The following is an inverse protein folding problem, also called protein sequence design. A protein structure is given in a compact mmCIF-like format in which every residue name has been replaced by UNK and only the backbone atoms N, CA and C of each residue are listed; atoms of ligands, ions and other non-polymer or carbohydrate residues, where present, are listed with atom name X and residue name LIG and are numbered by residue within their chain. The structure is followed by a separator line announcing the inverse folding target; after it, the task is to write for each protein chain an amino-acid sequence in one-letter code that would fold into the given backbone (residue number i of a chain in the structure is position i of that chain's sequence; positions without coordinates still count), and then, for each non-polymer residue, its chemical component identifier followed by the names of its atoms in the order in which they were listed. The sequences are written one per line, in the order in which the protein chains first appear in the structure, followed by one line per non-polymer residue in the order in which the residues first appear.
data_IF_734754053506
#
_entry.id   IF_734754053506
#
_cell.length_a   1.000
_cell.length_b   1.000
_cell.length_c   1.000
_cell.angle_alpha   90.00
_cell.angle_beta   90.00
_cell.angle_gamma   90.00
#
_symmetry.space_group_name_H-M   'P 1'
#
loop_
_entity.id
_entity.type
_entity.pdbx_description
1 polymer ?
#
# COMPACT_ATOMS: atom_id res chain seq x y z
N UNK A 1 24.61 -54.52 17.90
CA UNK A 1 24.76 -53.30 18.66
C UNK A 1 24.94 -52.27 17.21
N UNK A 2 24.08 -51.36 16.76
CA UNK A 2 23.94 -50.39 16.00
C UNK A 2 23.22 -49.56 16.61
N UNK A 3 23.50 -48.37 17.30
CA UNK A 3 23.11 -47.01 17.92
C UNK A 3 22.30 -45.89 16.66
N UNK A 4 21.31 -46.26 16.88
CA UNK A 4 20.36 -44.90 16.15
C UNK A 4 21.37 -43.67 16.65
N UNK A 5 21.33 -42.82 15.57
CA UNK A 5 21.39 -41.29 15.74
C UNK A 5 20.07 -40.07 16.42
N UNK A 6 20.47 -39.23 16.27
CA UNK A 6 19.15 -38.72 17.17
C UNK A 6 18.92 -37.47 15.83
N UNK A 7 18.11 -36.88 15.01
CA UNK A 7 17.73 -36.33 14.70
C UNK A 7 17.32 -34.77 14.99
N UNK A 8 18.39 -34.07 14.98
CA UNK A 8 18.46 -32.69 15.36
C UNK A 8 17.56 -31.58 15.11
N UNK A 9 16.18 -31.54 15.50
CA UNK A 9 15.28 -30.14 15.26
C UNK A 9 16.10 -29.15 15.53
N UNK A 10 16.06 -28.38 13.75
CA UNK A 10 16.76 -26.87 14.43
C UNK A 10 15.28 -25.79 14.68
N UNK A 11 14.62 -25.85 15.55
CA UNK A 11 13.77 -24.60 16.48
C UNK A 11 14.71 -23.20 15.90
N UNK A 12 14.18 -22.40 14.76
CA UNK A 12 14.13 -21.13 14.65
C UNK A 12 13.48 -19.88 15.97
N UNK A 13 14.25 -19.63 16.53
CA UNK A 13 13.87 -18.59 17.52
C UNK A 13 13.79 -17.36 16.72
N UNK A 14 12.65 -16.97 16.39
CA UNK A 14 12.74 -15.71 16.47
C UNK A 14 12.81 -14.26 17.51
N UNK A 15 14.24 -13.93 17.32
CA UNK A 15 14.33 -12.94 18.18
C UNK A 15 13.73 -11.67 17.75
N UNK A 16 12.86 -11.13 18.19
CA UNK A 16 12.50 -9.74 18.19
C UNK A 16 13.18 -8.47 18.86
N UNK A 17 13.99 -7.52 18.73
CA UNK A 17 15.05 -6.49 19.13
C UNK A 17 13.93 -5.23 19.09
N UNK A 18 13.09 -4.51 20.45
CA UNK A 18 12.28 -3.61 20.70
C UNK A 18 13.54 -2.41 20.34
N UNK A 19 13.15 -1.49 19.20
CA UNK A 19 13.44 -0.45 19.03
C UNK A 19 13.16 0.86 20.02
N UNK A 20 13.55 1.12 21.37
CA UNK A 20 13.28 1.95 22.43
C UNK A 20 13.39 3.65 21.80
N UNK A 21 12.42 4.64 21.33
CA UNK A 21 13.20 5.56 21.02
C UNK A 21 12.57 6.53 22.48
N UNK A 22 13.85 7.04 22.75
CA UNK A 22 13.85 8.08 24.27
C UNK A 22 13.49 9.37 23.61
N UNK A 23 12.38 10.13 24.07
CA UNK A 23 12.34 11.50 23.45
C UNK A 23 12.46 12.24 24.84
N UNK A 24 13.96 12.53 24.83
CA UNK A 24 14.43 13.66 25.95
C UNK A 24 13.64 14.97 25.50
N UNK A 25 12.88 15.73 26.83
CA UNK A 25 12.32 17.00 26.68
C UNK A 25 13.67 18.12 27.56
N UNK A 26 13.37 19.17 26.44
CA UNK A 26 13.46 20.68 27.15
C UNK A 26 14.82 20.89 27.82
N UNK A 27 15.59 21.29 27.64
CA UNK A 27 15.31 23.10 27.92
C UNK A 27 16.19 23.76 26.93
N UNK A 28 16.13 25.02 26.61
CA UNK A 28 16.76 26.22 26.44
C UNK A 28 16.92 26.92 27.61
N UNK A 29 18.33 27.16 27.94
CA UNK A 29 18.64 28.00 29.07
C UNK A 29 19.53 28.91 28.10
N UNK A 30 19.01 30.43 28.33
CA UNK A 30 20.06 31.42 28.26
C UNK A 30 19.72 33.24 28.93
N UNK A 31 21.00 32.71 29.77
CA UNK A 31 21.32 33.42 30.72
C UNK A 31 21.87 35.13 30.59
N UNK A 32 20.69 36.02 31.01
CA UNK A 32 21.56 37.27 31.72
C UNK A 32 22.04 38.21 30.95
N UNK A 33 21.50 39.34 30.90
CA UNK A 33 22.10 40.63 32.10
C UNK A 33 21.30 41.97 31.71
N UNK A 34 20.88 43.03 32.52
CA UNK A 34 20.60 44.08 32.43
C UNK A 34 19.45 44.55 33.45
N UNK A 35 19.90 45.27 34.52
CA UNK A 35 19.37 45.36 36.21
C UNK A 35 18.93 47.03 35.52
N UNK A 36 17.99 48.13 35.49
CA UNK A 36 17.81 48.98 36.70
C UNK A 36 16.65 49.87 36.41
N UNK A 37 16.08 50.74 37.57
CA UNK A 37 14.55 50.72 37.49
C UNK A 37 13.88 51.75 37.64
N UNK A 38 12.96 51.66 37.65
CA UNK A 38 11.38 52.92 37.89
C UNK A 38 10.37 53.75 37.39
N UNK A 39 9.11 53.42 37.65
CA UNK A 39 8.43 54.83 37.26
C UNK A 39 7.31 54.63 36.38
N UNK A 40 5.79 54.58 36.70
CA UNK A 40 4.97 54.68 36.01
C UNK A 40 4.20 53.91 36.22
N UNK A 41 2.62 54.38 37.01
CA UNK A 41 1.30 53.74 37.43
C UNK A 41 0.38 54.11 36.04
N UNK A 42 -0.64 52.74 35.77
CA UNK A 42 -1.70 52.92 35.20
C UNK A 42 -2.87 53.50 34.18
N UNK A 43 -3.32 52.58 33.65
CA UNK A 43 -4.47 51.87 34.00
C UNK A 43 -4.74 50.74 33.00
N UNK A 44 -5.92 49.88 33.68
CA UNK A 44 -6.27 48.41 33.08
C UNK A 44 -7.49 49.05 32.11
N UNK A 45 -7.49 48.48 31.13
CA UNK A 45 -9.07 47.86 30.97
C UNK A 45 -9.04 46.56 30.38
N UNK A 46 -9.67 45.33 31.07
CA UNK A 46 -11.14 45.50 31.00
C UNK A 46 -11.34 44.71 30.06
N UNK A 47 -11.97 43.59 30.49
CA UNK A 47 -12.33 42.13 30.25
C UNK A 47 -12.68 41.90 28.80
N UNK A 48 -12.32 40.70 28.39
CA UNK A 48 -12.58 39.74 27.80
C UNK A 48 -13.06 39.72 26.36
N UNK A 49 -12.76 40.06 25.30
CA UNK A 49 -13.49 39.99 23.60
C UNK A 49 -13.83 38.07 23.36
N UNK A 50 -14.69 37.53 23.75
CA UNK A 50 -14.94 35.89 23.23
C UNK A 50 -15.29 36.38 21.67
N UNK A 51 -14.36 36.77 20.68
CA UNK A 51 -14.78 36.61 19.25
C UNK A 51 -13.60 36.17 17.92
N UNK A 52 -12.94 35.35 18.31
CA UNK A 52 -12.33 35.24 16.95
C UNK A 52 -12.65 33.03 16.45
N UNK A 53 -14.56 33.66 16.33
CA UNK A 53 -14.64 32.36 15.86
C UNK A 53 -14.69 32.09 14.57
N UNK A 54 -13.11 31.65 14.32
CA UNK A 54 -12.77 31.42 13.23
C UNK A 54 -14.12 30.18 12.59
N UNK A 55 -14.76 30.66 11.49
CA UNK A 55 -15.56 29.62 11.14
C UNK A 55 -14.97 28.40 10.63
N UNK A 56 -15.22 27.20 11.22
CA UNK A 56 -14.84 26.12 10.61
C UNK A 56 -14.61 25.92 9.41
N UNK A 57 -12.77 25.93 8.31
CA UNK A 57 -13.21 26.05 6.70
C UNK A 57 -13.92 24.81 6.49
N UNK A 58 -14.68 25.07 5.65
CA UNK A 58 -15.58 23.74 5.27
C UNK A 58 -15.28 22.44 4.50
N UNK A 59 -14.78 21.71 5.18
CA UNK A 59 -14.24 20.86 4.76
C UNK A 59 -14.91 19.50 3.95
N UNK A 60 -14.09 19.28 2.48
CA UNK A 60 -14.92 18.96 1.73
C UNK A 60 -15.00 17.10 2.64
N UNK A 61 -16.01 16.64 1.85
CA UNK A 61 -16.70 15.48 2.92
C UNK A 61 -15.75 14.33 1.57
N UNK A 62 -15.21 13.12 2.00
CA UNK A 62 -14.84 11.88 1.34
C UNK A 62 -16.20 11.56 0.88
N UNK A 63 -15.73 11.22 -0.70
CA UNK A 63 -16.61 10.43 -2.25
C UNK A 63 -16.95 9.51 -1.27
N UNK A 64 -16.25 8.58 -1.05
CA UNK A 64 -16.50 6.61 -0.90
C UNK A 64 -16.04 6.89 0.68
N UNK A 65 -17.49 5.90 0.93
CA UNK A 65 -17.86 5.88 2.51
C UNK A 65 -17.41 4.12 2.70
N UNK A 66 -17.22 3.86 1.63
CA UNK A 66 -16.73 2.12 1.92
C UNK A 66 -15.99 1.70 1.39
N UNK A 67 -15.14 0.68 1.14
CA UNK A 67 -14.42 -0.24 0.73
C UNK A 67 -15.39 -1.53 -0.11
N UNK A 68 -14.87 -1.59 -1.38
CA UNK A 68 -15.70 -2.85 -1.84
C UNK A 68 -14.71 -3.81 -0.94
N UNK A 69 -15.58 -5.51 -1.12
CA UNK A 69 -14.76 -6.77 -0.64
C UNK A 69 -13.63 -7.23 -1.30
N UNK A 70 -12.65 -7.06 -0.67
CA UNK A 70 -11.21 -7.34 -1.79
C UNK A 70 -11.54 -8.27 -3.11
N UNK A 71 -11.43 -9.16 -2.06
CA UNK A 71 -11.61 -10.80 -2.98
C UNK A 71 -12.71 -10.36 -3.93
N UNK A 72 -13.73 -9.60 -4.08
CA UNK A 72 -14.91 -10.03 -5.07
C UNK A 72 -14.29 -8.68 -5.73
N UNK A 73 -13.42 -7.98 -6.11
CA UNK A 73 -12.99 -6.83 -6.53
C UNK A 73 -12.67 -6.85 -7.81
N UNK A 74 -12.10 -8.61 -7.98
CA UNK A 74 -12.21 -9.33 -9.48
C UNK A 74 -12.93 -10.62 -9.65
N UNK A 75 -13.53 -10.96 -10.62
CA UNK A 75 -14.16 -11.68 -11.18
C UNK A 75 -13.77 -13.57 -10.93
N UNK A 76 -14.16 -13.80 -11.01
CA UNK A 76 -13.54 -15.28 -10.55
C UNK A 76 -12.77 -16.01 -11.94
N UNK A 77 -13.22 -15.37 -13.27
CA UNK A 77 -13.12 -15.71 -14.71
C UNK A 77 -11.50 -14.62 -14.71
N UNK A 78 -11.65 -13.05 -14.43
CA UNK A 78 -10.07 -13.17 -14.55
C UNK A 78 -8.92 -13.30 -13.67
N UNK A 79 -9.49 -13.68 -12.37
CA UNK A 79 -8.60 -14.70 -11.76
C UNK A 79 -8.14 -16.28 -12.48
N UNK A 80 -9.00 -16.78 -12.96
CA UNK A 80 -8.64 -17.82 -13.78
C UNK A 80 -7.82 -17.52 -14.98
N UNK A 81 -8.13 -16.60 -15.50
CA UNK A 81 -7.50 -16.58 -16.84
C UNK A 81 -5.91 -15.67 -16.47
N UNK A 82 -5.58 -15.17 -15.49
CA UNK A 82 -4.48 -14.39 -14.92
C UNK A 82 -3.49 -15.44 -13.97
N UNK A 83 -4.64 -16.36 -12.90
CA UNK A 83 -3.26 -17.26 -12.55
C UNK A 83 -3.64 -19.00 -12.42
N UNK A 84 -3.03 -18.99 -13.48
CA UNK A 84 -3.68 -20.67 -14.01
C UNK A 84 -2.94 -21.68 -12.87
N UNK A 85 -4.32 -22.50 -12.75
CA UNK A 85 -3.70 -23.28 -11.58
C UNK A 85 -3.80 -22.38 -10.32
N UNK A 86 -4.75 -21.39 -10.00
CA UNK A 86 -4.97 -21.01 -8.61
C UNK A 86 -5.40 -21.82 -7.67
N UNK A 87 -4.67 -21.23 -6.65
CA UNK A 87 -5.21 -22.57 -5.06
C UNK A 87 -5.98 -22.04 -4.75
N UNK A 88 -6.76 -21.37 -5.09
CA UNK A 88 -7.81 -20.73 -3.95
C UNK A 88 -8.59 -19.48 -4.88
N UNK A 89 -9.50 -19.92 -5.58
CA UNK A 89 -10.02 -18.90 -6.55
C UNK A 89 -11.11 -17.73 -5.91
N UNK A 90 -11.53 -17.83 -4.68
CA UNK A 90 -12.18 -16.79 -3.43
C UNK A 90 -11.01 -15.91 -2.93
N UNK A 91 -9.80 -16.08 -3.65
CA UNK A 91 -8.37 -15.38 -3.04
C UNK A 91 -8.53 -15.42 -1.58
N UNK A 92 -6.89 -14.66 -1.17
CA UNK A 92 -6.89 -14.89 0.59
C UNK A 92 -7.10 -13.66 1.17
N UNK A 93 -7.90 -13.38 1.84
CA UNK A 93 -8.15 -11.97 1.93
C UNK A 93 -6.97 -11.79 3.56
N UNK A 94 -6.91 -10.42 3.11
CA UNK A 94 -5.20 -10.08 4.26
C UNK A 94 -6.01 -9.40 5.25
N UNK A 95 -5.24 -9.69 6.94
CA UNK A 95 -5.26 -8.97 8.26
C UNK A 95 -5.69 -7.40 7.90
N UNK A 96 -6.40 -6.76 8.38
CA UNK A 96 -6.54 -5.35 8.79
C UNK A 96 -7.27 -5.24 10.18
N UNK A 97 -6.93 -4.52 10.90
CA UNK A 97 -6.97 -3.59 12.09
C UNK A 97 -8.14 -2.79 12.33
N UNK A 98 -8.44 -2.50 10.48
CA UNK A 98 -9.39 -1.62 10.27
C UNK A 98 -9.68 -2.01 8.75
N UNK A 99 -10.78 -2.55 8.36
CA UNK A 99 -11.42 -3.30 7.53
C UNK A 99 -12.26 -1.87 6.55
N UNK A 100 -12.43 -0.84 7.22
CA UNK A 100 -13.32 0.26 6.84
C UNK A 100 -12.10 1.15 6.37
N UNK A 101 -10.88 1.44 6.61
CA UNK A 101 -9.99 1.98 5.49
C UNK A 101 -9.07 0.95 5.04
N UNK A 102 -9.19 -0.17 4.87
CA UNK A 102 -7.91 -0.85 4.55
C UNK A 102 -8.38 -2.40 4.07
N UNK A 103 -8.22 -2.64 3.26
CA UNK A 103 -8.11 -3.90 2.72
C UNK A 103 -7.57 -4.71 1.75
N UNK A 104 -7.19 -5.88 1.74
CA UNK A 104 -6.28 -6.77 0.16
C UNK A 104 -6.83 -8.25 0.30
N UNK A 105 -6.73 -8.58 -0.83
CA UNK A 105 -6.77 -9.61 -1.32
C UNK A 105 -5.49 -10.07 -2.26
N UNK A 106 -5.04 -11.82 -1.78
CA UNK A 106 -4.35 -12.64 -3.00
C UNK A 106 -4.99 -13.60 -3.18
N UNK A 107 -4.08 -13.86 -4.67
CA UNK A 107 -4.25 -15.32 -5.42
C UNK A 107 -2.62 -15.64 -5.90
N UNK A 108 -2.60 -16.95 -5.99
CA UNK A 108 -1.43 -17.85 -6.50
C UNK A 108 -1.62 -19.13 -7.21
N UNK A 109 -1.01 -19.40 -7.86
CA UNK A 109 -0.95 -20.30 -9.17
C UNK A 109 0.16 -20.92 -9.12
N UNK A 110 0.82 -22.22 -9.25
CA UNK A 110 1.35 -22.89 -10.05
C UNK A 110 1.02 -24.03 -11.06
N UNK A 111 1.47 -24.11 -12.08
CA UNK A 111 0.96 -25.14 -13.22
C UNK A 111 2.66 -25.77 -13.55
N UNK A 112 2.72 -26.99 -12.29
CA UNK A 112 4.20 -27.53 -12.26
C UNK A 112 3.66 -28.43 -13.42
N UNK A 113 5.01 -28.56 -14.26
CA UNK A 113 4.98 -29.91 -15.35
C UNK A 113 6.00 -30.70 -15.36
N UNK A 114 6.94 -30.52 -13.56
CA UNK A 114 7.64 -31.22 -13.07
C UNK A 114 9.15 -30.47 -14.36
N UNK A 115 9.73 -31.98 -14.59
CA UNK A 115 11.11 -31.78 -14.86
C UNK A 115 10.83 -30.60 -16.82
N UNK A 116 9.57 -30.14 -16.63
CA UNK A 116 9.21 -29.51 -18.15
C UNK A 116 9.27 -28.33 -17.78
N UNK A 117 9.44 -27.62 -16.38
CA UNK A 117 9.34 -26.48 -16.07
C UNK A 117 8.27 -26.30 -15.53
N UNK A 118 7.68 -25.24 -14.69
CA UNK A 118 6.73 -24.52 -13.93
C UNK A 118 6.44 -23.09 -13.99
N UNK A 119 5.10 -22.77 -14.52
CA UNK A 119 4.73 -21.34 -14.37
C UNK A 119 3.71 -21.10 -13.43
N UNK A 120 4.96 -19.72 -12.26
CA UNK A 120 4.19 -18.98 -11.27
C UNK A 120 3.42 -18.49 -11.46
N UNK A 121 2.26 -17.61 -11.22
CA UNK A 121 1.68 -16.41 -10.86
C UNK A 121 1.10 -16.14 -9.92
N UNK A 122 1.44 -15.09 -9.35
CA UNK A 122 1.11 -14.36 -8.36
C UNK A 122 -0.07 -12.95 -8.62
N UNK A 123 -1.04 -12.43 -7.61
CA UNK A 123 -2.28 -11.20 -8.25
C UNK A 123 -2.43 -10.75 -7.06
N UNK A 124 -2.50 -9.80 -6.76
CA UNK A 124 -3.02 -9.17 -5.33
C UNK A 124 -3.48 -7.66 -5.72
N UNK A 125 -4.70 -7.61 -4.92
CA UNK A 125 -5.21 -5.95 -4.35
C UNK A 125 -5.09 -5.68 -3.27
N UNK A 126 -5.16 -4.20 -3.30
CA UNK A 126 -4.96 -3.87 -1.98
C UNK A 126 -6.22 -2.15 -1.94
N UNK A 127 -6.45 -1.76 -1.30
CA UNK A 127 -7.06 -0.93 -1.22
C UNK A 127 -7.11 -0.23 0.22
N UNK A 128 -6.89 1.58 0.27
CA UNK A 128 -6.90 2.14 0.85
C UNK A 128 -7.70 3.88 1.45
N UNK A 129 -8.96 3.56 1.57
CA UNK A 129 -10.11 4.61 1.95
C UNK A 129 -9.38 5.92 3.07
N UNK A 130 -9.53 6.92 2.53
CA UNK A 130 -9.03 8.23 3.44
C UNK A 130 -10.26 9.01 3.42
N UNK A 131 -10.60 8.99 4.92
CA UNK A 131 -11.83 10.07 5.50
C UNK A 131 -11.42 11.38 5.03
N UNK A 132 -12.28 12.43 5.43
CA UNK A 132 -11.98 13.92 5.49
C UNK A 132 -12.16 14.39 7.14
N UNK A 133 -11.18 14.62 7.66
CA UNK A 133 -11.01 14.92 9.06
C UNK A 133 -10.83 16.34 8.90
N UNK A 134 -11.18 16.86 9.44
CA UNK A 134 -10.76 17.86 10.51
C UNK A 134 -9.57 18.63 11.23
N UNK A 135 -9.02 19.40 10.02
CA UNK A 135 -7.26 19.62 10.94
C UNK A 135 -6.57 19.01 10.48
N UNK A 136 -6.77 18.09 9.54
CA UNK A 136 -5.84 16.81 8.98
C UNK A 136 -6.29 17.46 7.32
N UNK A 137 -7.03 17.27 7.15
CA UNK A 137 -7.27 17.48 5.45
C UNK A 137 -8.61 16.69 4.81
N UNK A 138 -8.95 17.04 3.66
CA UNK A 138 -10.08 15.97 2.64
C UNK A 138 -9.46 15.06 2.79
N UNK A 139 -10.40 13.76 2.05
CA UNK A 139 -10.23 12.85 1.54
C UNK A 139 -9.59 12.64 0.69
N UNK A 140 -10.31 13.22 -0.56
CA UNK A 140 -9.33 13.64 -1.50
C UNK A 140 -7.92 13.66 -1.70
N UNK A 141 -7.60 14.98 -1.09
CA UNK A 141 -6.42 15.53 -0.88
C UNK A 141 -4.87 14.27 -0.61
N UNK A 142 -5.75 13.72 0.97
CA UNK A 142 -4.77 12.73 1.73
C UNK A 142 -4.96 11.14 0.69
N UNK A 143 -5.31 10.88 -0.26
CA UNK A 143 -5.55 10.15 -1.22
C UNK A 143 -4.38 10.21 -2.05
N UNK A 144 -4.10 11.61 -2.70
CA UNK A 144 -3.42 11.92 -3.85
C UNK A 144 -2.22 11.93 -3.55
N UNK A 145 -1.91 12.66 -2.01
CA UNK A 145 -0.74 12.01 -1.22
C UNK A 145 -0.17 10.86 -1.16
N UNK A 146 -0.80 9.89 -0.62
CA UNK A 146 -0.99 8.62 -0.87
C UNK A 146 -0.82 7.84 -2.16
N UNK A 147 -1.56 8.53 -3.07
CA UNK A 147 -0.76 7.63 -4.53
C UNK A 147 0.44 8.33 -4.83
N UNK A 148 0.57 9.65 -4.54
CA UNK A 148 1.82 9.90 -4.92
C UNK A 148 3.47 9.11 -4.32
N UNK A 149 3.03 9.13 -3.07
CA UNK A 149 3.95 7.76 -2.07
C UNK A 149 3.79 6.71 -2.48
N UNK A 150 2.82 6.34 -3.00
CA UNK A 150 2.82 4.63 -3.18
C UNK A 150 3.55 4.42 -4.60
N UNK A 151 3.41 5.17 -5.76
CA UNK A 151 3.67 4.84 -6.83
C UNK A 151 5.90 5.70 -6.85
N UNK A 152 5.87 6.27 -6.05
CA UNK A 152 7.22 6.79 -5.56
C UNK A 152 7.86 5.64 -4.72
N UNK A 153 7.11 4.59 -3.92
CA UNK A 153 7.62 3.62 -2.89
C UNK A 153 7.80 2.32 -3.90
N UNK A 154 6.72 1.94 -5.62
CA UNK A 154 6.94 0.73 -6.08
C UNK A 154 8.10 0.99 -7.11
N UNK A 155 8.58 2.55 -7.26
CA UNK A 155 9.25 2.56 -8.17
C UNK A 155 10.65 2.56 -7.83
N UNK A 156 10.50 2.91 -6.07
CA UNK A 156 11.81 2.66 -5.15
C UNK A 156 12.40 1.56 -4.88
N UNK A 157 11.58 -0.01 -5.18
CA UNK A 157 12.01 -1.22 -4.85
C UNK A 157 13.11 -1.57 -4.93
N UNK A 158 13.59 -1.90 -3.76
CA UNK A 158 14.88 -2.43 -3.69
C UNK A 158 15.51 -3.93 -4.69
N UNK A 159 16.61 -3.44 -5.17
CA UNK A 159 16.88 -4.04 -6.13
C UNK A 159 16.22 -5.07 -7.25
N UNK A 160 14.89 -3.57 -7.81
CA UNK A 160 14.06 -3.47 -8.66
C UNK A 160 15.15 -3.32 -10.20
N UNK A 161 15.42 -4.10 -11.01
CA UNK A 161 16.02 -3.87 -12.34
C UNK A 161 14.69 -3.69 -13.43
N UNK A 162 15.53 -2.47 -14.68
CA UNK A 162 14.42 -2.02 -15.76
C UNK A 162 13.65 -1.45 -15.59
N UNK A 163 13.41 -1.19 -13.90
CA UNK A 163 12.11 -0.01 -13.63
C UNK A 163 11.59 0.93 -14.39
N UNK A 164 10.46 0.68 -14.94
CA UNK A 164 9.59 1.81 -16.10
C UNK A 164 8.60 1.94 -15.41
N UNK A 165 8.07 3.78 -15.54
CA UNK A 165 6.66 3.66 -15.43
C UNK A 165 5.94 4.57 -16.38
N UNK A 166 4.56 4.27 -16.19
CA UNK A 166 4.33 5.40 -17.93
C UNK A 166 2.67 5.45 -17.08
N UNK A 167 1.58 6.20 -17.30
CA UNK A 167 0.23 6.42 -17.46
C UNK A 167 -0.73 5.30 -17.79
N UNK A 168 -1.18 4.76 -16.70
CA UNK A 168 -2.07 3.41 -16.63
C UNK A 168 -3.81 4.56 -17.32
N UNK A 169 -4.16 5.14 -18.40
CA UNK A 169 -5.01 5.12 -18.69
C UNK A 169 -6.60 4.79 -18.52
N UNK A 170 -7.63 4.58 -18.14
CA UNK A 170 -8.62 4.39 -18.01
C UNK A 170 -9.06 3.50 -16.31
N UNK A 171 -7.60 3.90 -15.52
CA UNK A 171 -8.04 3.06 -14.47
C UNK A 171 -8.14 3.90 -13.54
N UNK A 172 -9.67 4.02 -12.59
CA UNK A 172 -9.40 5.10 -11.92
C UNK A 172 -9.21 6.37 -12.42
N UNK A 173 -9.41 7.77 -11.83
CA UNK A 173 -9.66 8.92 -12.02
C UNK A 173 -7.87 8.72 -12.35
N UNK A 174 -7.13 8.59 -11.61
CA UNK A 174 -5.14 8.93 -11.64
C UNK A 174 -4.75 7.34 -11.68
N UNK A 175 -3.65 6.88 -12.31
CA UNK A 175 -2.85 5.92 -12.20
C UNK A 175 -1.82 5.68 -13.17
N UNK A 176 -1.01 5.16 -12.34
CA UNK A 176 0.71 4.55 -13.07
C UNK A 176 0.85 3.43 -12.76
N UNK A 177 1.45 2.80 -14.33
CA UNK A 177 1.44 1.08 -14.30
C UNK A 177 3.05 1.58 -13.82
N UNK A 178 3.86 0.21 -13.28
CA UNK A 178 5.49 -0.03 -12.84
C UNK A 178 5.65 -1.09 -13.36
N UNK A 179 6.23 -0.93 -14.09
CA UNK A 179 7.11 -2.22 -14.48
C UNK A 179 8.45 -2.85 -14.18
N UNK A 180 8.91 -4.18 -13.55
CA UNK A 180 10.12 -3.83 -13.02
C UNK A 180 10.63 -5.35 -12.99
N UNK A 181 11.85 -6.09 -13.28
CA UNK A 181 12.44 -7.41 -12.85
C UNK A 181 12.67 -7.33 -11.47
N UNK A 182 12.56 -8.45 -11.36
CA UNK A 182 13.66 -8.46 -9.84
C UNK A 182 14.06 -10.28 -9.30
N UNK A 183 15.57 -10.28 -9.13
CA UNK A 183 15.69 -11.91 -8.83
C UNK A 183 15.63 -11.77 -7.01
N UNK A 184 14.98 -13.08 -6.86
CA UNK A 184 14.54 -13.49 -5.51
C UNK A 184 14.31 -14.69 -5.28
N UNK A 185 15.06 -15.37 -4.85
CA UNK A 185 14.85 -17.03 -4.10
C UNK A 185 15.66 -17.77 -5.30
N UNK A 186 16.69 -17.48 -5.50
CA UNK A 186 17.14 -17.99 -7.24
C UNK A 186 16.42 -17.58 -8.28
N UNK A 187 15.51 -17.24 -8.70
CA UNK A 187 14.88 -16.88 -10.10
C UNK A 187 14.12 -15.42 -10.19
N UNK A 188 14.17 -15.23 -10.98
CA UNK A 188 13.99 -13.93 -11.72
C UNK A 188 12.07 -13.88 -12.30
N UNK A 189 11.77 -12.73 -11.34
CA UNK A 189 10.62 -12.54 -11.60
C UNK A 189 10.27 -11.33 -12.55
N UNK A 190 9.50 -11.22 -13.13
CA UNK A 190 8.84 -10.12 -14.28
C UNK A 190 8.03 -9.59 -13.07
N UNK A 191 7.51 -8.37 -12.96
CA UNK A 191 6.78 -7.11 -12.35
C UNK A 191 5.98 -6.53 -12.93
N UNK A 192 3.96 -6.28 -12.90
CA UNK A 192 3.65 -5.05 -13.09
C UNK A 192 2.33 -4.92 -11.97
N UNK A 193 2.79 -3.40 -11.42
CA UNK A 193 2.19 -2.81 -10.61
C UNK A 193 1.29 -1.47 -10.90
N UNK A 194 -0.23 -1.86 -10.95
CA UNK A 194 -1.16 -0.40 -10.96
C UNK A 194 -0.84 -0.20 -9.68
N UNK A 195 -0.63 1.17 -9.36
CA UNK A 195 -1.20 2.14 -7.96
C UNK A 195 -2.35 3.26 -9.07
N UNK A 196 -3.30 3.25 -8.48
CA UNK A 196 -4.68 3.79 -9.08
C UNK A 196 -5.16 4.95 -7.91
N UNK A 197 -5.98 6.13 -7.88
CA UNK A 197 -6.31 6.65 -7.11
C UNK A 197 -7.71 6.86 -7.81
N UNK A 198 -8.92 6.86 -6.71
CA UNK A 198 -10.00 7.40 -7.25
C UNK A 198 -10.70 8.04 -6.37
N UNK A 199 -11.06 9.38 -6.21
CA UNK A 199 -12.02 10.20 -4.97
C UNK A 199 -10.95 10.21 -4.12
N UNK A 200 -11.37 10.20 -2.90
CA UNK A 200 -10.56 9.23 -1.24
C UNK A 200 -10.16 7.79 -1.58
N UNK A 201 -9.84 7.10 -2.26
CA UNK A 201 -9.37 5.45 -2.25
C UNK A 201 -8.20 5.42 -3.34
N UNK A 202 -7.35 5.06 -2.79
CA UNK A 202 -6.24 4.32 -3.26
C UNK A 202 -6.38 3.24 -3.28
N UNK A 203 -5.94 2.33 -4.90
CA UNK A 203 -5.90 1.12 -4.98
C UNK A 203 -4.41 0.75 -5.67
N UNK A 204 -3.41 -0.40 -5.24
CA UNK A 204 -2.61 -1.09 -5.93
C UNK A 204 -2.64 -2.71 -6.42
N UNK A 205 -2.37 -3.05 -7.05
CA UNK A 205 -2.65 -3.91 -8.11
C UNK A 205 -1.36 -4.85 -8.27
N UNK A 206 -0.47 -5.21 -7.53
CA UNK A 206 0.47 -5.89 -8.16
C UNK A 206 0.11 -7.27 -9.10
N UNK A 207 1.14 -7.21 -10.01
CA UNK A 207 0.92 -9.47 -10.83
C UNK A 207 2.06 -9.43 -11.12
N UNK A 208 3.12 -10.50 -10.84
CA UNK A 208 4.05 -11.48 -10.85
C UNK A 208 4.03 -12.36 -11.00
N UNK A 209 5.18 -13.29 -11.96
CA UNK A 209 5.64 -14.54 -12.08
C UNK A 209 7.19 -14.57 -12.22
N UNK A 210 6.66 -15.80 -12.70
CA UNK A 210 8.78 -16.73 -12.62
C UNK A 210 8.62 -18.29 -13.54
N UNK A 211 9.06 -18.05 -14.28
CA UNK A 211 9.51 -19.77 -14.69
C UNK A 211 10.20 -20.63 -13.77
N UNK A 212 9.83 -21.68 -13.27
CA UNK A 212 10.59 -22.51 -12.57
C UNK A 212 11.16 -23.49 -13.24
N UNK A 213 12.18 -24.16 -12.92
CA UNK A 213 12.68 -25.75 -13.60
C UNK A 213 13.18 -25.02 -14.69
N UNK A 214 14.19 -24.09 -15.04
CA UNK A 214 14.01 -23.70 -16.35
C UNK A 214 12.86 -23.36 -17.56
N UNK A 215 11.81 -23.28 -16.88
CA UNK A 215 10.78 -22.71 -17.81
C UNK A 215 11.11 -21.27 -18.08
N UNK A 216 10.75 -20.22 -19.24
CA UNK A 216 10.71 -19.35 -19.14
C UNK A 216 9.75 -18.33 -18.38
N UNK A 217 10.05 -17.21 -18.32
CA UNK A 217 9.73 -16.11 -17.47
C UNK A 217 8.46 -15.51 -18.16
N UNK A 218 7.33 -15.08 -17.67
CA UNK A 218 6.28 -14.32 -18.16
C UNK A 218 6.91 -13.63 -19.04
N UNK A 219 6.17 -12.97 -20.59
CA UNK A 219 6.53 -12.00 -20.98
C UNK A 219 5.64 -10.43 -20.52
N UNK A 220 6.66 -9.99 -20.05
CA UNK A 220 6.11 -8.45 -19.19
C UNK A 220 4.80 -7.67 -20.16
N UNK A 221 4.95 -7.72 -21.24
CA UNK A 221 4.08 -6.54 -22.22
C UNK A 221 2.52 -7.82 -22.01
N UNK A 222 2.64 -9.04 -21.64
CA UNK A 222 1.45 -9.84 -21.58
C UNK A 222 0.90 -9.61 -19.93
N UNK A 223 1.62 -9.77 -19.30
CA UNK A 223 1.71 -9.50 -17.56
C UNK A 223 1.16 -8.12 -17.53
N UNK A 224 1.56 -6.99 -18.03
CA UNK A 224 1.12 -5.91 -17.92
C UNK A 224 -0.78 -5.42 -18.49
N UNK A 225 -0.67 -6.22 -19.66
CA UNK A 225 -1.70 -6.07 -20.42
C UNK A 225 -3.00 -6.86 -19.07
N UNK A 226 -2.62 -8.08 -18.35
CA UNK A 226 -3.37 -8.71 -17.81
C UNK A 226 -3.28 -7.37 -16.42
N UNK A 227 -2.43 -7.14 -15.62
CA UNK A 227 -2.59 -6.05 -14.61
C UNK A 227 -3.23 -5.05 -15.03
N UNK A 228 -3.68 -4.69 -16.61
CA UNK A 228 -4.19 -3.47 -16.32
C UNK A 228 -5.67 -3.86 -16.58
N UNK A 229 -6.20 -4.99 -17.13
CA UNK A 229 -7.53 -5.64 -17.16
C UNK A 229 -7.79 -6.03 -15.59
N UNK A 230 -7.40 -6.40 -14.75
CA UNK A 230 -7.85 -6.42 -13.28
C UNK A 230 -7.97 -5.18 -12.59
N UNK A 231 -6.97 -4.12 -12.89
CA UNK A 231 -6.90 -2.84 -12.20
C UNK A 231 -8.18 -2.27 -12.35
N UNK A 232 -8.59 -2.27 -14.05
CA UNK A 232 -10.10 -1.53 -14.17
C UNK A 232 -11.21 -2.26 -13.49
N UNK A 233 -11.29 -3.76 -13.73
CA UNK A 233 -12.21 -4.12 -12.66
C UNK A 233 -12.15 -3.58 -11.13
N UNK A 234 -11.04 -4.07 -10.37
CA UNK A 234 -10.70 -3.28 -9.08
C UNK A 234 -11.32 -2.08 -8.69
N UNK A 235 -10.63 -1.48 -9.77
CA UNK A 235 -11.34 0.46 -9.86
C UNK A 235 -12.42 0.83 -10.16
N UNK A 236 -13.00 0.21 -10.94
CA UNK A 236 -14.53 0.03 -11.00
C UNK A 236 -15.47 -0.62 -9.71
N UNK A 237 -14.90 -1.62 -9.13
CA UNK A 237 -15.39 -2.10 -7.62
C UNK A 237 -15.38 -1.23 -6.42
N UNK A 238 -14.41 -0.19 -6.55
CA UNK A 238 -14.80 1.14 -5.71
C UNK A 238 -16.31 1.95 -5.69
N UNK A 239 -16.71 1.66 -7.11
CA UNK A 239 -17.68 2.57 -6.94
C UNK A 239 -19.34 1.65 -7.09
N UNK A 240 -19.13 0.46 -7.07
CA UNK A 240 -20.02 -0.16 -6.82
C UNK A 240 -20.38 -0.64 -5.68
N UNK A 241 -19.57 -0.20 -4.76
CA UNK A 241 -19.77 -0.68 -3.27
C UNK A 241 -20.40 0.61 -2.36
N UNK A 242 -20.90 1.93 -3.13
CA UNK A 242 -21.07 2.70 -2.47
C UNK A 242 -22.30 3.49 -3.34
#
# INVERSE_FOLDING_TARGET
MHRSAPRLTRILACAAVPVMLVVAGCSSDSGSKGSDPAGGSSPSPGASAPGGGQSPVPLEPAKYAKLPEPCKALTTKTVEELVPKVKNEAGTAGTSNDTAARGSCSWNGLEDKGVKGSDYRWLDVSFQRFASESGIGSGADRARDAYEKEVSAVKATEKAESVSASPAAGVGEEATAVAYGLAKSGEDFEYATIVARTGNVVMTLGYNGTGFAGAENPDPAQLMKGAMAAAKEAAASVAKAN
#
